data_IF_670403159427
#
_entry.id   IF_670403159427
#
_cell.length_a   1.000
_cell.length_b   1.000
_cell.length_c   1.000
_cell.angle_alpha   90.00
_cell.angle_beta   90.00
_cell.angle_gamma   90.00
#
_symmetry.space_group_name_H-M   'P 1'
#
loop_
_entity.id
_entity.type
_entity.pdbx_description
1 polymer ?
#
# COMPACT_ATOMS: atom_id res chain seq x y z
N UNK A 1 -23.18 3.29 4.35
CA UNK A 1 -22.84 3.84 5.76
C UNK A 1 -22.11 4.80 5.93
N UNK A 2 -21.65 5.81 7.21
CA UNK A 2 -20.94 6.42 7.83
C UNK A 2 -19.23 6.15 7.89
N UNK A 3 -18.49 6.50 6.98
CA UNK A 3 -17.05 6.07 7.01
C UNK A 3 -16.40 7.31 7.37
N UNK A 4 -15.25 7.15 8.86
CA UNK A 4 -14.27 8.05 9.55
C UNK A 4 -13.15 7.42 7.87
N UNK A 5 -12.17 8.49 7.27
CA UNK A 5 -10.69 8.62 6.91
C UNK A 5 -10.08 8.98 7.32
N UNK A 6 -8.83 8.85 8.61
CA UNK A 6 -7.84 9.19 8.74
C UNK A 6 -6.41 9.36 7.59
N UNK A 7 -6.94 10.64 7.83
CA UNK A 7 -5.34 11.78 6.91
C UNK A 7 -5.13 11.04 5.31
N UNK A 8 -5.87 11.34 4.27
CA UNK A 8 -5.77 10.51 3.52
C UNK A 8 -4.48 11.37 2.35
N UNK A 9 -3.28 10.46 2.22
CA UNK A 9 -2.48 11.06 1.10
C UNK A 9 -3.10 10.99 -0.10
N UNK A 10 -1.67 11.26 -0.94
CA UNK A 10 -2.28 10.97 -2.22
C UNK A 10 -3.23 9.45 -3.12
N UNK A 11 -2.94 8.46 -2.35
CA UNK A 11 -3.45 7.59 -2.37
C UNK A 11 -4.87 6.92 -1.69
N UNK A 12 -4.42 7.48 -0.79
CA UNK A 12 -5.96 7.39 1.06
C UNK A 12 -6.72 8.02 0.10
N UNK A 13 -6.75 9.79 -0.40
CA UNK A 13 -7.87 10.52 -0.95
C UNK A 13 -8.47 9.76 -2.15
N UNK A 14 -7.80 9.20 -3.00
CA UNK A 14 -8.72 8.11 -4.23
C UNK A 14 -9.09 7.13 -3.76
N UNK A 15 -8.60 6.27 -2.41
CA UNK A 15 -9.62 5.64 -1.62
C UNK A 15 -10.50 5.47 -1.13
N UNK A 16 -10.76 7.25 -0.65
CA UNK A 16 -11.66 7.67 0.39
C UNK A 16 -12.83 7.61 -1.15
N UNK A 17 -12.55 8.84 -2.37
CA UNK A 17 -13.01 9.24 -3.19
C UNK A 17 -13.74 7.71 -3.87
N UNK A 18 -13.50 6.86 -4.13
CA UNK A 18 -14.54 6.06 -4.44
C UNK A 18 -15.25 5.21 -3.50
N UNK A 19 -15.00 5.76 -2.32
CA UNK A 19 -16.45 5.02 -0.72
C UNK A 19 -17.11 6.33 -1.17
N UNK A 20 -17.07 7.42 -1.45
CA UNK A 20 -18.30 8.34 -1.53
C UNK A 20 -18.71 8.03 -3.16
N UNK A 21 -18.31 7.44 -4.37
CA UNK A 21 -18.88 7.02 -5.76
C UNK A 21 -19.89 5.70 -5.13
N UNK A 22 -19.44 4.84 -3.80
CA UNK A 22 -19.95 3.75 -3.86
C UNK A 22 -21.46 4.48 -3.32
N UNK A 23 -21.72 5.55 -2.88
CA UNK A 23 -22.49 6.23 -2.11
C UNK A 23 -22.71 6.62 -0.20
N UNK A 24 -21.26 6.17 0.03
CA UNK A 24 -21.24 6.50 1.59
C UNK A 24 -20.91 7.44 1.97
N UNK A 25 -21.56 8.20 3.02
CA UNK A 25 -21.46 9.11 3.79
C UNK A 25 -19.65 9.48 4.62
N UNK A 26 -18.57 9.91 3.60
CA UNK A 26 -16.97 10.24 4.12
C UNK A 26 -16.62 10.88 4.92
N UNK A 27 -15.95 11.06 5.84
CA UNK A 27 -15.63 12.03 6.88
C UNK A 27 -14.41 11.91 6.70
N UNK A 28 -13.58 13.16 7.15
CA UNK A 28 -12.09 13.05 7.56
C UNK A 28 -12.09 14.34 8.29
N UNK A 29 -10.90 14.45 8.64
CA UNK A 29 -10.40 15.64 10.34
C UNK A 29 -9.44 16.49 9.35
N UNK A 30 -9.65 17.47 9.43
CA UNK A 30 -8.87 18.63 8.67
C UNK A 30 -8.01 19.19 9.66
N UNK A 31 -8.09 18.93 11.04
CA UNK A 31 -7.35 19.80 11.75
C UNK A 31 -5.99 19.15 12.04
N UNK A 32 -4.78 20.63 11.49
CA UNK A 32 -3.37 20.32 11.56
C UNK A 32 -3.31 19.92 10.12
N UNK A 33 -3.93 19.60 9.10
CA UNK A 33 -3.77 19.50 8.00
C UNK A 33 -2.98 20.42 7.09
N UNK A 34 -1.97 20.62 5.98
CA UNK A 34 -2.02 21.40 5.54
C UNK A 34 -3.14 21.14 4.20
N UNK A 35 -2.84 22.78 3.45
CA UNK A 35 -3.66 23.31 2.26
C UNK A 35 -3.96 21.82 1.06
N UNK A 36 -2.84 21.38 0.21
CA UNK A 36 -2.70 20.53 -0.29
C UNK A 36 -3.65 19.26 0.22
N UNK A 37 -3.51 19.08 1.53
CA UNK A 37 -4.69 17.83 2.22
C UNK A 37 -6.11 18.32 1.80
N UNK A 38 -6.15 19.34 2.14
CA UNK A 38 -7.75 19.60 2.46
C UNK A 38 -8.15 20.03 0.91
N UNK A 39 -7.30 20.39 -0.44
CA UNK A 39 -8.15 20.39 -1.33
C UNK A 39 -8.27 18.89 -1.99
N UNK A 40 -7.37 18.17 -1.82
CA UNK A 40 -7.52 16.68 -2.20
C UNK A 40 -8.41 15.79 -1.08
N UNK A 41 -8.89 16.41 -0.41
CA UNK A 41 -10.22 16.25 0.48
C UNK A 41 -11.81 16.60 -0.17
N UNK A 42 -11.63 17.42 -0.60
CA UNK A 42 -12.78 18.39 -1.11
C UNK A 42 -12.94 18.09 -2.59
N UNK A 43 -11.87 17.55 -3.61
CA UNK A 43 -11.47 17.01 -4.50
C UNK A 43 -12.26 15.24 -4.16
N UNK A 44 -12.14 15.07 -3.95
CA UNK A 44 -12.62 13.08 -3.53
C UNK A 44 -14.37 13.50 -2.35
N UNK A 45 -14.55 14.62 -2.39
CA UNK A 45 -16.15 14.58 -1.88
C UNK A 45 -16.03 14.28 -0.53
N UNK A 46 -15.13 14.35 0.71
CA UNK A 46 -15.12 14.01 1.82
C UNK A 46 -15.63 15.17 2.75
N UNK A 47 -16.75 15.41 3.96
CA UNK A 47 -17.08 15.79 4.67
C UNK A 47 -15.92 15.99 6.02
N UNK A 48 -15.28 17.08 6.02
CA UNK A 48 -15.11 17.75 7.31
C UNK A 48 -15.24 17.70 9.01
N UNK A 49 -14.97 16.68 9.43
CA UNK A 49 -15.22 16.61 11.13
C UNK A 49 -14.62 16.82 12.24
N UNK A 50 -14.45 16.93 13.34
CA UNK A 50 -13.87 16.56 14.32
C UNK A 50 -13.60 15.29 14.40
N UNK A 51 -12.33 15.11 15.00
CA UNK A 51 -12.02 13.14 15.32
C UNK A 51 -13.16 12.75 15.99
N UNK A 52 -13.81 13.51 17.35
CA UNK A 52 -14.83 12.96 18.04
C UNK A 52 -16.27 12.53 17.50
N UNK A 53 -16.53 13.39 16.18
CA UNK A 53 -17.66 13.49 15.51
C UNK A 53 -17.32 12.50 14.50
N UNK A 54 -15.86 12.57 13.82
CA UNK A 54 -16.09 11.37 12.99
C UNK A 54 -16.08 10.27 13.30
N UNK A 55 -15.62 9.46 14.71
CA UNK A 55 -15.33 8.49 15.30
C UNK A 55 -17.04 7.90 15.59
N UNK A 56 -17.56 8.84 16.64
CA UNK A 56 -18.95 8.42 17.22
C UNK A 56 -19.52 8.09 16.06
N UNK A 57 -20.01 8.99 14.80
CA UNK A 57 -20.92 8.56 14.29
C UNK A 57 -20.30 7.32 12.68
N UNK A 58 -19.36 7.20 12.78
CA UNK A 58 -18.52 5.99 12.18
C UNK A 58 -19.34 4.82 12.37
N UNK A 59 -19.59 4.09 10.70
CA UNK A 59 -20.03 2.53 11.12
C UNK A 59 -18.49 1.42 10.48
N UNK A 60 -17.77 2.21 10.08
CA UNK A 60 -16.30 2.27 9.79
C UNK A 60 -15.36 2.92 9.56
N UNK A 61 -14.24 2.91 9.71
CA UNK A 61 -12.53 3.39 9.93
C UNK A 61 -12.03 3.32 8.66
N UNK A 62 -11.44 3.72 8.43
CA UNK A 62 -10.52 3.46 7.18
C UNK A 62 -9.25 4.02 7.35
N UNK A 63 -8.10 3.77 7.96
CA UNK A 63 -6.71 4.26 8.29
C UNK A 63 -6.05 4.04 7.20
N UNK A 64 -5.66 5.59 6.10
CA UNK A 64 -4.64 5.41 5.11
C UNK A 64 -3.92 7.00 5.25
N UNK A 65 -2.69 6.55 6.09
CA UNK A 65 -2.00 7.93 6.96
C UNK A 65 -0.39 8.02 6.73
N UNK A 66 0.40 8.08 6.80
CA UNK A 66 1.71 8.03 7.31
C UNK A 66 1.94 6.47 7.64
N UNK A 67 2.58 5.79 7.60
CA UNK A 67 2.99 4.42 8.32
C UNK A 67 3.09 5.05 9.35
N UNK A 68 4.13 5.84 10.10
CA UNK A 68 4.80 6.68 11.47
C UNK A 68 3.25 7.09 12.30
N UNK A 69 2.07 7.18 11.75
CA UNK A 69 1.23 7.47 12.55
C UNK A 69 0.08 6.55 12.67
N UNK A 70 0.46 5.62 12.14
CA UNK A 70 -0.94 4.60 12.41
C UNK A 70 -1.28 4.14 13.35
N UNK A 71 -0.25 3.60 14.47
CA UNK A 71 -0.61 3.37 15.51
C UNK A 71 -1.41 4.19 16.33
N UNK A 72 -0.69 5.44 16.14
CA UNK A 72 -1.52 6.42 17.11
C UNK A 72 -2.80 6.77 16.57
N UNK A 73 -2.92 6.41 15.85
CA UNK A 73 -4.31 6.59 14.76
C UNK A 73 -5.54 5.75 15.96
N UNK A 74 -4.82 4.64 15.58
CA UNK A 74 -5.76 3.34 16.44
C UNK A 74 -6.04 3.31 17.93
N UNK A 75 -4.52 3.87 18.14
CA UNK A 75 -5.13 4.11 19.77
C UNK A 75 -5.68 5.39 20.04
N UNK A 76 -6.04 6.30 19.00
CA UNK A 76 -7.18 7.18 19.56
C UNK A 76 -8.46 6.92 19.08
N UNK A 77 -8.60 5.83 18.40
CA UNK A 77 -10.26 5.33 18.20
C UNK A 77 -9.79 4.25 18.91
N UNK A 78 -9.84 3.42 19.30
CA UNK A 78 -9.81 2.55 20.47
C UNK A 78 -9.66 3.44 21.66
N UNK A 79 -9.56 4.59 21.98
CA UNK A 79 -9.79 5.14 22.93
C UNK A 79 -10.96 5.69 23.15
N UNK A 80 -11.51 6.15 21.96
CA UNK A 80 -13.02 6.55 21.63
C UNK A 80 -13.88 5.44 21.69
N UNK A 81 -13.88 4.15 21.86
CA UNK A 81 -14.54 2.91 22.10
C UNK A 81 -15.42 2.50 21.06
N UNK A 82 -14.44 2.55 19.45
CA UNK A 82 -14.73 2.25 18.69
C UNK A 82 -14.82 1.00 18.43
N UNK A 83 -16.66 0.53 18.23
CA UNK A 83 -16.52 -1.15 18.11
C UNK A 83 -16.83 -1.50 16.51
N UNK A 84 -16.84 -0.54 16.02
CA UNK A 84 -16.86 -1.00 13.65
C UNK A 84 -16.03 -1.91 13.52
N UNK A 85 -16.28 -1.65 12.00
CA UNK A 85 -15.19 -2.26 11.22
C UNK A 85 -13.72 -1.02 11.03
N UNK A 86 -12.82 -1.64 11.71
CA UNK A 86 -11.45 -0.71 11.12
C UNK A 86 -10.46 -0.85 10.15
N UNK A 87 -10.51 -0.72 9.32
CA UNK A 87 -9.53 -0.97 7.70
C UNK A 87 -8.47 -0.50 8.09
N UNK A 88 -6.94 -1.30 8.23
CA UNK A 88 -5.79 -0.82 8.32
C UNK A 88 -5.15 -1.06 6.98
N UNK A 89 -5.06 -0.09 6.02
CA UNK A 89 -4.47 0.43 4.62
C UNK A 89 -3.18 0.94 4.44
N UNK A 90 -2.82 0.90 6.21
CA UNK A 90 -1.01 1.47 5.77
C UNK A 90 -0.10 0.34 5.24
N UNK A 91 0.75 0.68 4.74
CA UNK A 91 2.20 -0.15 4.91
C UNK A 91 2.63 -0.56 6.32
N UNK A 92 1.98 -1.27 6.85
CA UNK A 92 3.21 -1.51 8.64
C UNK A 92 3.99 -3.24 8.49
N UNK A 93 4.89 -2.95 9.46
CA UNK A 93 5.83 -3.88 10.26
C UNK A 93 4.48 -5.21 10.45
N UNK A 94 4.89 -6.10 10.35
CA UNK A 94 4.05 -7.17 11.44
C UNK A 94 3.74 -6.94 12.67
N UNK A 95 4.59 -6.16 13.43
CA UNK A 95 4.77 -6.03 14.72
C UNK A 95 3.90 -4.53 14.71
N UNK A 96 3.67 -3.18 14.07
CA UNK A 96 2.91 -2.24 13.87
C UNK A 96 1.94 -3.04 13.78
N UNK A 97 1.59 -4.00 12.47
CA UNK A 97 0.09 -4.45 12.46
C UNK A 97 -0.44 -4.91 13.68
N UNK A 98 -0.07 -5.66 14.04
CA UNK A 98 -0.42 -6.22 15.72
C UNK A 98 -0.86 -5.54 16.58
N UNK A 99 0.07 -4.22 16.95
CA UNK A 99 0.31 -2.95 17.86
C UNK A 99 -1.31 -2.27 17.29
N UNK A 100 -1.79 -1.81 15.85
CA UNK A 100 -2.54 -1.47 15.82
C UNK A 100 -3.88 -1.94 15.95
N UNK A 101 -4.11 -3.29 15.93
CA UNK A 101 -4.87 -3.98 16.15
C UNK A 101 -5.54 -4.38 17.63
N UNK A 102 -4.19 -4.46 18.56
CA UNK A 102 -4.42 -4.47 19.49
C UNK A 102 -4.91 -3.33 20.43
N UNK A 103 -4.94 -1.88 19.99
CA UNK A 103 -5.13 -0.63 20.05
C UNK A 103 -6.77 -0.77 20.03
N UNK A 104 -7.63 -1.14 19.02
CA UNK A 104 -8.58 -1.33 18.74
C UNK A 104 -9.56 -2.50 19.02
N UNK A 105 -9.28 -3.06 20.43
CA UNK A 105 -10.10 -4.55 20.69
C UNK A 105 -11.66 -4.72 20.26
N UNK A 106 -12.39 -3.80 20.64
CA UNK A 106 -13.51 -4.05 20.36
C UNK A 106 -14.36 -3.66 18.76
N UNK A 107 -12.86 -3.41 17.72
CA UNK A 107 -13.46 -3.10 16.60
C UNK A 107 -13.29 -4.24 15.70
N UNK A 108 -13.87 -4.63 14.92
CA UNK A 108 -13.13 -5.87 13.58
C UNK A 108 -12.36 -5.56 12.70
N UNK A 109 -11.33 -5.85 13.21
CA UNK A 109 -10.42 -5.31 12.54
C UNK A 109 -9.82 -5.74 11.03
N UNK A 110 -9.29 -5.38 10.05
CA UNK A 110 -9.16 -5.90 8.84
C UNK A 110 -7.46 -5.52 8.31
N UNK A 111 -6.90 -5.80 7.79
CA UNK A 111 -5.84 -5.52 7.25
C UNK A 111 -6.03 -5.39 5.53
N UNK A 112 -5.47 -4.14 5.39
CA UNK A 112 -5.68 -3.95 3.65
C UNK A 112 -4.18 -3.50 2.76
N UNK A 113 -4.02 -4.61 1.84
CA UNK A 113 -2.78 -4.43 1.61
C UNK A 113 -2.99 -3.44 -0.51
N UNK A 114 -2.46 -2.67 -0.33
CA UNK A 114 -2.97 -1.50 -1.72
C UNK A 114 -1.94 -2.06 -2.49
N UNK A 115 -2.35 -2.17 -3.81
CA UNK A 115 -1.34 -2.53 -4.83
C UNK A 115 -1.71 -2.04 -6.03
N UNK A 116 -1.07 -0.89 -7.00
CA UNK A 116 -1.09 -0.34 -8.24
C UNK A 116 -1.30 1.16 -7.97
N UNK A 117 -2.02 1.84 -9.38
CA UNK A 117 -2.03 3.53 -9.13
C UNK A 117 -3.33 3.94 -8.46
N UNK A 118 -3.17 4.72 -7.79
CA UNK A 118 -3.95 5.62 -6.94
C UNK A 118 -5.65 5.15 -8.42
N UNK A 119 -6.74 5.20 -7.87
CA UNK A 119 -8.15 4.60 -8.86
C UNK A 119 -8.70 5.80 -8.99
N UNK A 120 -8.37 5.91 -10.68
CA UNK A 120 -9.12 7.11 -11.10
C UNK A 120 -10.00 6.68 -12.30
N UNK A 121 -10.00 5.56 -12.23
CA UNK A 121 -10.80 4.37 -13.76
C UNK A 121 -9.80 4.57 -14.36
N UNK A 122 -9.69 3.24 -15.57
CA UNK A 122 -8.78 3.01 -16.40
C UNK A 122 -8.51 1.48 -16.62
N UNK A 123 -7.59 1.31 -17.30
CA UNK A 123 -7.01 -0.37 -17.68
C UNK A 123 -6.30 -0.48 -16.80
N UNK A 124 -6.19 -0.17 -16.18
CA UNK A 124 -5.07 -1.12 -14.69
C UNK A 124 -5.36 0.01 -12.94
N UNK A 125 -6.21 -1.71 -12.88
CA UNK A 125 -6.97 -1.43 -11.26
C UNK A 125 -6.30 -1.02 -10.05
N UNK A 126 -6.57 -0.54 -9.39
CA UNK A 126 -6.08 -0.38 -7.52
C UNK A 126 -6.18 -2.01 -7.41
N UNK A 127 -5.94 -2.78 -7.05
CA UNK A 127 -6.27 -3.43 -6.11
C UNK A 127 -5.84 -3.62 -4.42
N UNK A 128 -7.15 -3.85 -3.83
CA UNK A 128 -7.20 -3.64 -1.95
C UNK A 128 -7.33 -5.02 -1.93
N UNK A 129 -6.23 -5.62 -1.66
CA UNK A 129 -6.38 -7.16 -1.03
C UNK A 129 -6.57 -6.53 0.58
N UNK A 130 -7.36 -7.94 0.73
CA UNK A 130 -7.96 -7.51 2.66
C UNK A 130 -7.71 -8.93 2.92
N UNK A 131 -7.71 -8.70 4.24
CA UNK A 131 -7.67 -10.11 5.53
C UNK A 131 -8.25 -9.92 6.74
N UNK A 132 -8.74 -11.05 7.60
CA UNK A 132 -9.58 -10.24 8.50
C UNK A 132 -10.79 -10.51 8.19
N UNK A 133 -10.88 -11.20 9.72
CA UNK A 133 -13.17 -12.06 9.78
C UNK A 133 -13.77 -11.71 9.29
N UNK A 134 -14.09 -9.94 8.78
CA UNK A 134 -14.77 -9.63 8.25
C UNK A 134 -14.39 -8.56 6.79
N UNK A 135 -13.30 -9.29 6.33
CA UNK A 135 -12.97 -9.28 4.98
C UNK A 135 -13.61 -8.68 3.86
N UNK A 136 -14.95 -9.75 3.82
CA UNK A 136 -16.19 -9.57 2.45
C UNK A 136 -16.46 -8.52 3.22
N UNK A 137 -17.05 -8.13 3.91
CA UNK A 137 -17.82 -6.76 4.32
C UNK A 137 -16.66 -5.53 4.26
N UNK A 138 -15.97 -5.60 4.43
CA UNK A 138 -14.72 -4.82 3.84
C UNK A 138 -14.98 -4.41 2.59
N UNK A 139 -14.30 -5.33 2.03
CA UNK A 139 -14.96 -5.79 0.13
C UNK A 139 -15.77 -5.23 0.05
N UNK A 140 -16.95 -4.81 0.49
CA UNK A 140 -18.42 -4.71 -0.21
C UNK A 140 -18.23 -2.72 -0.23
N UNK A 141 -17.43 -2.40 0.82
CA UNK A 141 -17.03 -0.85 0.99
C UNK A 141 -16.66 -0.14 -0.68
N UNK A 142 -15.99 -1.00 -1.63
CA UNK A 142 -15.44 -0.89 -2.51
C UNK A 142 -16.61 -1.13 -4.19
N UNK A 143 -17.57 -2.19 -3.66
CA UNK A 143 -18.51 -2.38 -4.52
C UNK A 143 -18.93 -1.47 -5.94
N UNK A 144 -18.56 -2.06 -7.11
CA UNK A 144 -18.86 -1.08 -8.27
C UNK A 144 -18.01 0.05 -8.32
N UNK A 145 -16.72 0.11 -7.95
CA UNK A 145 -15.94 1.49 -8.40
C UNK A 145 -14.91 1.01 -8.66
N UNK A 146 -13.71 1.90 -8.61
CA UNK A 146 -12.64 1.80 -9.68
C UNK A 146 -11.67 0.79 -8.68
N UNK A 147 -11.74 0.46 -7.58
CA UNK A 147 -11.21 -0.29 -6.29
C UNK A 147 -11.58 -1.60 -6.80
N UNK A 148 -10.69 -2.66 -7.19
CA UNK A 148 -10.76 -3.92 -7.27
C UNK A 148 -10.70 -4.68 -5.79
N UNK A 149 -11.42 -4.65 -5.03
CA UNK A 149 -10.87 -5.82 -3.62
C UNK A 149 -10.54 -7.28 -3.92
N UNK A 150 -9.75 -7.97 -2.89
CA UNK A 150 -9.36 -8.96 -3.26
C UNK A 150 -9.30 -9.77 -1.66
N UNK A 151 -10.19 -10.14 -1.21
CA UNK A 151 -10.12 -11.19 0.15
C UNK A 151 -9.04 -12.54 -0.21
N UNK A 152 -7.67 -12.15 0.55
CA UNK A 152 -7.07 -12.73 0.43
C UNK A 152 -6.51 -13.91 1.73
N UNK A 153 -7.15 -13.65 2.86
CA UNK A 153 -6.89 -14.31 3.73
C UNK A 153 -7.67 -14.38 5.32
N UNK A 154 -8.21 -15.25 5.93
CA UNK A 154 -8.81 -14.80 7.27
C UNK A 154 -8.07 -14.06 8.63
N UNK A 155 -6.81 -14.20 8.37
CA UNK A 155 -6.12 -13.31 9.23
C UNK A 155 -5.13 -12.33 9.20
N UNK A 156 -5.69 -10.84 10.27
CA UNK A 156 -5.13 -9.85 9.69
C UNK A 156 -3.37 -10.41 9.55
N UNK A 157 -2.70 -9.28 8.30
CA UNK A 157 -1.16 -9.65 8.18
C UNK A 157 -1.22 -10.55 7.08
N UNK A 158 -2.09 -11.64 6.60
CA UNK A 158 -2.22 -11.85 4.93
C UNK A 158 -2.37 -11.12 3.60
N UNK A 159 -3.05 -10.27 3.83
CA UNK A 159 -3.08 -8.97 3.07
C UNK A 159 -1.44 -8.19 2.94
N UNK A 160 -1.24 -7.60 4.17
CA UNK A 160 0.10 -7.15 4.34
C UNK A 160 1.24 -8.09 3.55
N UNK A 161 1.30 -9.57 3.55
CA UNK A 161 2.20 -10.40 2.76
C UNK A 161 2.15 -10.68 1.47
N UNK A 162 0.83 -10.66 1.25
CA UNK A 162 0.34 -10.61 -0.32
C UNK A 162 0.87 -9.79 -0.75
N UNK A 163 0.86 -8.17 -0.31
CA UNK A 163 1.18 -6.87 -0.94
C UNK A 163 3.25 -6.98 -1.14
N UNK A 164 3.57 -7.42 0.35
CA UNK A 164 5.08 -7.47 0.27
C UNK A 164 5.54 -8.39 -0.94
N UNK A 165 4.90 -10.03 -0.90
CA UNK A 165 5.30 -10.86 -1.79
C UNK A 165 5.49 -10.16 -3.39
N UNK A 166 4.41 -9.37 -3.50
CA UNK A 166 4.16 -8.71 -4.83
C UNK A 166 5.16 -7.75 -5.08
N UNK A 167 5.08 -6.83 -4.12
CA UNK A 167 6.65 -5.95 -3.98
C UNK A 167 7.83 -6.45 -4.07
N UNK A 168 7.98 -7.67 -3.53
CA UNK A 168 9.44 -8.07 -3.58
C UNK A 168 9.99 -8.61 -5.15
N UNK A 169 8.76 -9.59 -5.92
CA UNK A 169 9.13 -9.42 -6.84
C UNK A 169 9.16 -8.80 -7.87
N UNK A 170 8.28 -7.71 -7.74
CA UNK A 170 8.22 -6.39 -9.15
C UNK A 170 8.93 -5.83 -8.93
N UNK A 171 9.74 -5.15 -8.12
CA UNK A 171 10.68 -4.18 -7.63
C UNK A 171 12.37 -5.57 -7.61
N UNK A 172 12.62 -6.74 -7.17
CA UNK A 172 13.55 -7.19 -7.62
C UNK A 172 13.67 -7.68 -8.86
N UNK A 173 13.02 -8.14 -9.58
CA UNK A 173 12.41 -8.35 -10.99
C UNK A 173 13.12 -7.19 -11.83
N UNK A 174 13.46 -6.01 -11.32
CA UNK A 174 13.69 -4.36 -11.28
C UNK A 174 15.20 -4.48 -11.31
N UNK A 175 15.34 -4.81 -10.26
CA UNK A 175 16.82 -4.42 -9.52
C UNK A 175 17.66 -6.24 -10.50
N UNK A 176 16.99 -6.60 -10.52
CA UNK A 176 18.04 -8.29 -11.32
C UNK A 176 18.26 -7.30 -13.00
N UNK A 177 17.18 -7.07 -13.46
CA UNK A 177 17.15 -6.37 -14.84
C UNK A 177 18.48 -5.14 -15.12
N UNK A 178 18.31 -4.04 -13.96
CA UNK A 178 19.61 -3.27 -13.48
C UNK A 178 21.00 -4.27 -13.70
N UNK A 179 21.14 -5.01 -13.06
CA UNK A 179 22.32 -6.10 -12.80
C UNK A 179 22.74 -6.50 -13.92
N UNK A 180 21.52 -7.07 -14.57
CA UNK A 180 22.15 -7.52 -16.37
C UNK A 180 22.31 -6.46 -17.32
N UNK A 181 22.09 -5.48 -17.01
CA UNK A 181 22.21 -4.37 -18.32
C UNK A 181 23.51 -3.85 -17.45
N UNK A 182 23.94 -3.92 -16.49
CA UNK A 182 25.16 -3.54 -16.22
C UNK A 182 26.57 -4.35 -16.41
N UNK A 183 26.02 -5.59 -16.29
CA UNK A 183 26.62 -6.82 -16.29
C UNK A 183 26.95 -6.54 -18.34
N UNK A 184 25.77 -6.67 -18.89
CA UNK A 184 26.08 -6.76 -20.54
C UNK A 184 27.21 -5.72 -20.92
N UNK A 185 26.52 -4.14 -20.59
CA UNK A 185 27.46 -3.01 -20.58
C UNK A 185 28.98 -3.71 -20.61
N UNK A 186 29.25 -3.87 -19.65
CA UNK A 186 30.79 -4.24 -19.27
C UNK A 186 31.21 -4.82 -20.00
N UNK A 187 30.99 -6.04 -20.68
CA UNK A 187 30.80 -6.89 -21.73
C UNK A 187 31.08 -6.13 -23.14
N UNK A 188 30.48 -5.06 -23.37
CA UNK A 188 30.04 -4.69 -24.82
C UNK A 188 28.47 -5.56 -25.43
N UNK A 189 27.81 -6.36 -24.61
CA UNK A 189 27.19 -7.28 -25.45
C UNK A 189 25.76 -6.66 -24.73
N UNK A 190 25.47 -5.18 -24.84
CA UNK A 190 23.99 -4.95 -24.67
C UNK A 190 22.95 -5.61 -25.38
N UNK A 191 23.31 -5.45 -26.81
CA UNK A 191 22.51 -5.88 -27.85
C UNK A 191 22.31 -7.08 -27.91
N UNK A 192 22.67 -8.02 -27.49
CA UNK A 192 22.68 -9.39 -27.53
C UNK A 192 21.49 -9.88 -26.46
N UNK A 193 21.74 -8.48 -25.31
CA UNK A 193 21.02 -8.99 -24.07
C UNK A 193 19.90 -8.72 -24.76
N UNK A 194 19.25 -7.13 -25.20
CA UNK A 194 17.96 -7.01 -25.69
C UNK A 194 17.36 -7.81 -26.50
N UNK A 195 18.34 -8.76 -27.28
CA UNK A 195 17.51 -9.25 -28.37
C UNK A 195 16.55 -10.59 -28.08
N UNK A 196 16.84 -10.67 -26.60
CA UNK A 196 15.99 -11.59 -25.42
C UNK A 196 14.84 -11.46 -25.37
N UNK A 197 14.74 -10.20 -25.43
CA UNK A 197 13.29 -9.44 -25.52
C UNK A 197 12.30 -10.09 -26.02
N UNK A 198 12.35 -10.87 -26.66
CA UNK A 198 11.74 -11.40 -27.79
C UNK A 198 10.88 -12.97 -26.76
N UNK A 199 11.33 -13.04 -26.07
CA UNK A 199 11.00 -14.63 -25.59
C UNK A 199 9.91 -14.17 -24.29
N UNK A 200 9.23 -14.61 -23.94
CA UNK A 200 8.29 -14.85 -22.91
C UNK A 200 8.54 -14.09 -21.35
N UNK A 201 10.13 -14.48 -21.13
CA UNK A 201 10.38 -13.90 -19.76
C UNK A 201 11.10 -12.53 -20.06
N UNK A 202 11.07 -12.31 -21.44
CA UNK A 202 12.10 -11.38 -21.60
C UNK A 202 11.90 -9.66 -21.42
N UNK A 203 10.39 -9.93 -21.12
CA UNK A 203 9.69 -8.36 -21.18
C UNK A 203 10.23 -7.05 -20.39
N UNK A 204 11.20 -7.25 -19.32
CA UNK A 204 11.80 -6.47 -19.00
C UNK A 204 12.96 -5.95 -19.66
N UNK A 205 13.42 -6.94 -20.31
CA UNK A 205 15.04 -6.22 -21.39
C UNK A 205 14.64 -5.52 -22.18
N UNK A 206 13.92 -4.80 -22.30
CA UNK A 206 13.08 -4.40 -23.72
C UNK A 206 13.78 -3.31 -23.93
N UNK A 207 14.57 -2.33 -22.92
CA UNK A 207 14.86 -1.11 -22.61
C UNK A 207 16.17 -0.88 -21.70
N UNK A 208 17.35 -1.11 -22.67
CA UNK A 208 18.62 -0.69 -22.03
C UNK A 208 18.86 0.75 -21.35
N UNK A 209 17.65 1.75 -21.77
CA UNK A 209 17.72 3.17 -21.00
C UNK A 209 17.15 2.51 -18.90
N UNK A 210 16.77 0.84 -19.42
CA UNK A 210 16.03 0.63 -17.68
C UNK A 210 16.34 1.35 -16.49
N UNK A 211 18.16 0.81 -16.15
CA UNK A 211 18.94 1.41 -15.00
C UNK A 211 18.58 2.90 -14.72
N UNK A 212 19.41 4.00 -15.85
CA UNK A 212 18.86 5.60 -16.15
C UNK A 212 17.34 5.61 -15.38
N UNK A 213 16.39 5.47 -16.31
CA UNK A 213 15.09 5.75 -15.75
C UNK A 213 14.76 5.30 -14.14
N UNK A 214 15.60 3.81 -13.61
CA UNK A 214 14.91 3.62 -12.41
C UNK A 214 15.85 4.31 -11.22
N UNK A 215 16.40 5.32 -11.36
CA UNK A 215 17.99 6.17 -10.64
C UNK A 215 16.47 6.86 -10.01
N UNK A 216 15.74 7.49 -10.68
CA UNK A 216 14.58 8.82 -9.73
C UNK A 216 13.56 7.89 -9.40
N UNK A 217 13.79 7.03 -8.64
CA UNK A 217 13.09 6.22 -7.99
C UNK A 217 13.84 5.33 -7.12
N UNK A 218 15.24 4.67 -7.42
CA UNK A 218 16.23 4.04 -6.76
C UNK A 218 16.46 4.52 -4.91
N UNK A 219 16.25 5.74 -4.52
CA UNK A 219 16.20 6.01 -3.28
C UNK A 219 15.27 5.68 -2.59
N UNK A 220 13.82 5.78 -2.67
CA UNK A 220 12.42 5.13 -2.47
C UNK A 220 12.00 3.88 -2.54
N UNK A 221 12.64 3.10 -3.62
CA UNK A 221 12.43 1.47 -3.68
C UNK A 221 13.66 1.04 -2.33
N UNK A 222 14.84 1.12 -2.32
CA UNK A 222 15.85 0.80 -1.50
C UNK A 222 15.52 0.58 -0.04
N UNK A 223 14.85 1.38 0.49
CA UNK A 223 14.61 1.73 1.88
C UNK A 223 13.54 -0.07 2.23
N UNK A 224 12.65 0.18 0.77
CA UNK A 224 11.60 -1.09 0.77
C UNK A 224 12.37 -2.45 1.19
N UNK A 225 13.23 -2.62 0.56
CA UNK A 225 13.93 -4.09 0.64
C UNK A 225 14.49 -4.42 2.15
N UNK A 226 14.20 -3.03 2.70
CA UNK A 226 14.98 -3.31 4.08
C UNK A 226 13.49 -4.10 5.22
N UNK A 227 12.29 -3.76 4.92
CA UNK A 227 11.06 -4.06 5.33
C UNK A 227 10.78 -5.08 4.88
N UNK A 228 11.17 -5.70 3.49
CA UNK A 228 11.02 -6.72 2.62
C UNK A 228 12.19 -7.99 3.74
N UNK A 229 13.28 -7.28 3.62
CA UNK A 229 13.70 -8.67 4.05
C UNK A 229 13.65 -8.83 5.92
N UNK A 230 13.26 -8.42 6.47
CA UNK A 230 12.25 -8.21 7.72
C UNK A 230 11.32 -9.00 7.62
N UNK A 231 10.62 -8.60 6.66
CA UNK A 231 9.02 -9.73 6.71
C UNK A 231 9.43 -11.11 6.04
N UNK A 232 10.84 -11.56 5.09
CA UNK A 232 11.10 -12.67 4.98
C UNK A 232 11.64 -13.47 5.83
N UNK A 233 12.50 -12.78 6.60
CA UNK A 233 13.04 -13.21 7.91
C UNK A 233 12.10 -14.00 9.02
N UNK A 234 11.41 -12.90 9.70
CA UNK A 234 9.68 -13.25 10.16
C UNK A 234 9.20 -14.24 9.21
N UNK A 235 8.93 -14.98 8.49
CA UNK A 235 8.10 -15.81 7.63
C UNK A 235 9.38 -17.35 7.92
N UNK A 236 11.01 -17.15 8.61
CA UNK A 236 11.67 -18.09 8.08
C UNK A 236 12.06 -18.13 6.87
N UNK A 237 12.25 -17.15 5.82
CA UNK A 237 12.50 -17.49 4.77
C UNK A 237 13.88 -16.69 4.41
N UNK A 238 14.70 -16.28 3.02
CA UNK A 238 15.45 -15.91 2.53
C UNK A 238 15.99 -14.40 2.64
N UNK A 239 15.34 -13.55 4.23
CA UNK A 239 16.09 -11.91 3.53
C UNK A 239 16.98 -11.50 3.31
N UNK A 240 18.45 -12.37 3.78
CA UNK A 240 19.48 -11.94 2.73
C UNK A 240 19.34 -11.66 1.31
N UNK A 241 18.60 -12.27 0.49
CA UNK A 241 18.38 -12.04 -0.79
C UNK A 241 17.81 -10.54 -0.77
N UNK A 242 16.62 -10.39 -0.08
CA UNK A 242 16.28 -8.90 -0.53
C UNK A 242 17.41 -8.16 0.00
N UNK A 243 18.24 -8.04 1.12
CA UNK A 243 19.28 -7.50 1.19
C UNK A 243 20.26 -7.35 0.45
N UNK A 244 20.42 -8.25 -0.34
CA UNK A 244 21.19 -8.07 -1.98
C UNK A 244 20.88 -7.35 -2.80
N UNK A 245 19.34 -7.32 -3.39
CA UNK A 245 18.73 -7.00 -4.28
C UNK A 245 18.98 -4.89 -3.63
N UNK A 246 18.37 -4.85 -2.56
CA UNK A 246 18.53 -3.76 -1.43
C UNK A 246 20.13 -2.83 -1.71
N UNK A 247 21.25 -3.60 -2.16
CA UNK A 247 22.12 -3.30 -2.59
C UNK A 247 22.38 -2.62 -4.21
N UNK A 248 21.27 -3.12 -4.93
CA UNK A 248 21.16 -2.46 -6.12
C UNK A 248 20.87 -1.32 -6.19
N UNK A 249 19.85 -0.80 -5.66
CA UNK A 249 19.30 0.51 -5.35
C UNK A 249 19.67 1.45 -5.19
N UNK A 250 20.89 1.03 -3.88
CA UNK A 250 21.82 2.03 -3.09
C UNK A 250 22.86 2.37 -3.96
N UNK A 251 23.39 1.25 -5.35
CA UNK A 251 24.24 1.91 -6.17
C UNK A 251 23.51 2.70 -6.97
N UNK A 252 22.64 2.68 -7.71
CA UNK A 252 21.61 3.37 -9.06
C UNK A 252 21.01 4.80 -8.22
N UNK A 253 21.08 5.08 -6.83
CA UNK A 253 20.77 6.07 -6.47
C UNK A 253 22.16 7.16 -6.69
#
# INVERSE_FOLDING_TARGET
MRIAVFHPGAMGSKLAAQLVVAGHEVRWVPDGRSDASKARADEAGLIGASFDDAVALADAVLCSCAPQGAVDIAEQVGRAGFAGLYVEANPLSPKSLQAAQSAVPDATFVDAGVVGPPPTGGPSPTHLMLSGADAETAAGLWADTAVTPMVVGAEPGAASAAKSSYALYNKGKAALAVLAFQLAEKHGVTEALIAQQTRADGGSLKDPGLPDQLRSVAWRWGPEFDELAETLDAAGLEGDAARALRQVWTKLS
#
